data_IF_598105542113
#
_entry.id   IF_598105542113
#
_cell.length_a   1.000
_cell.length_b   1.000
_cell.length_c   1.000
_cell.angle_alpha   90.00
_cell.angle_beta   90.00
_cell.angle_gamma   90.00
#
_symmetry.space_group_name_H-M   'P 1'
#
loop_
_entity.id
_entity.type
_entity.pdbx_description
1 polymer ?
#
# COMPACT_ATOMS: atom_id res chain seq x y z
N UNK A 1 -9.04 17.58 2.23
CA UNK A 1 -7.73 17.62 2.82
C UNK A 1 -7.14 16.85 2.21
N UNK A 2 -6.01 16.81 1.66
CA UNK A 2 -5.25 15.76 0.62
C UNK A 2 -4.25 14.86 1.82
N UNK A 3 -3.79 13.94 1.57
CA UNK A 3 -2.88 13.49 2.94
C UNK A 3 -1.56 14.20 2.37
N UNK A 4 -1.47 15.01 1.11
CA UNK A 4 -0.67 15.88 1.04
C UNK A 4 -0.65 16.91 1.99
N UNK A 5 -1.42 17.59 2.75
CA UNK A 5 -1.62 19.04 3.40
C UNK A 5 -0.88 18.71 4.68
N UNK A 6 -1.38 17.45 5.32
CA UNK A 6 -0.87 17.11 6.68
C UNK A 6 0.35 17.40 6.77
N UNK A 7 0.95 18.49 7.37
CA UNK A 7 2.25 18.85 7.93
C UNK A 7 2.94 17.35 9.43
N UNK A 8 1.49 17.03 9.87
CA UNK A 8 2.15 15.41 10.73
C UNK A 8 1.65 14.41 10.18
N UNK A 9 2.68 13.48 10.69
CA UNK A 9 2.40 11.64 9.75
C UNK A 9 0.78 11.68 10.16
N UNK A 10 0.19 10.97 9.32
CA UNK A 10 -1.34 10.51 8.95
C UNK A 10 -1.13 9.71 8.01
N UNK A 11 -2.46 8.96 8.67
CA UNK A 11 -2.84 7.37 8.25
C UNK A 11 -4.08 7.62 7.57
N UNK A 12 -4.14 7.07 6.12
CA UNK A 12 -5.40 7.47 5.51
C UNK A 12 -5.47 5.94 4.75
N UNK A 13 -7.15 6.00 4.54
CA UNK A 13 -8.01 4.87 4.01
C UNK A 13 -8.60 5.97 2.64
N UNK A 14 -8.12 5.59 1.54
CA UNK A 14 -8.26 6.24 0.41
C UNK A 14 -9.71 5.45 -0.42
N UNK A 15 -10.08 5.42 -0.53
CA UNK A 15 -11.43 4.69 -1.47
C UNK A 15 -11.73 5.30 -2.73
N UNK A 16 -11.69 4.90 -3.95
CA UNK A 16 -11.68 4.87 -4.99
C UNK A 16 -12.21 4.17 -6.02
N UNK A 17 -12.74 4.37 -7.66
CA UNK A 17 -13.47 3.53 -8.39
C UNK A 17 -12.62 2.03 -8.36
N UNK A 18 -12.64 0.99 -8.43
CA UNK A 18 -12.15 -0.11 -9.26
C UNK A 18 -11.34 0.26 -10.42
N UNK A 19 -11.90 0.95 -11.32
CA UNK A 19 -11.26 1.07 -12.66
C UNK A 19 -10.56 2.56 -12.66
N UNK A 20 -10.06 2.83 -11.20
CA UNK A 20 -8.97 4.27 -10.85
C UNK A 20 -8.07 4.31 -10.48
N UNK A 21 -8.28 3.27 -9.89
CA UNK A 21 -7.27 2.30 -8.42
C UNK A 21 -5.92 2.36 -8.99
N UNK A 22 -5.61 2.10 -9.87
CA UNK A 22 -4.41 2.33 -10.63
C UNK A 22 -3.95 3.93 -10.67
N UNK A 23 -4.55 4.18 -11.42
CA UNK A 23 -4.03 5.88 -11.71
C UNK A 23 -4.44 6.40 -10.32
N UNK A 24 -5.31 6.26 -9.21
CA UNK A 24 -4.84 7.09 -8.08
C UNK A 24 -4.03 6.27 -7.36
N UNK A 25 -3.19 5.04 -7.38
CA UNK A 25 -1.88 4.68 -6.72
C UNK A 25 -1.12 5.36 -7.54
N UNK A 26 -0.54 5.75 -8.56
CA UNK A 26 0.65 6.49 -9.54
C UNK A 26 -0.18 8.17 -9.20
N UNK A 27 -0.65 8.67 -9.09
CA UNK A 27 -0.67 9.75 -8.47
C UNK A 27 -0.64 10.51 -6.95
N UNK A 28 -0.93 9.27 -6.07
CA UNK A 28 -0.61 9.34 -4.71
C UNK A 28 0.87 9.55 -4.32
N UNK A 29 1.54 8.42 -5.29
CA UNK A 29 3.21 8.34 -5.00
C UNK A 29 3.74 8.88 -5.94
N UNK A 30 3.39 9.69 -6.89
CA UNK A 30 3.88 10.90 -7.57
C UNK A 30 4.40 11.99 -6.87
N UNK A 31 3.23 12.40 -6.12
CA UNK A 31 2.84 13.21 -5.17
C UNK A 31 4.02 13.47 -4.08
N UNK A 32 3.85 11.81 -3.33
CA UNK A 32 4.70 11.80 -2.37
C UNK A 32 6.41 12.14 -2.59
N UNK A 33 6.63 11.30 -3.92
CA UNK A 33 7.67 11.83 -4.29
C UNK A 33 8.63 12.77 -4.65
N UNK A 34 7.58 13.78 -5.68
CA UNK A 34 7.74 14.94 -5.80
C UNK A 34 8.32 15.75 -4.36
N UNK A 35 7.38 15.97 -3.04
CA UNK A 35 7.50 16.14 -1.32
C UNK A 35 8.96 15.46 -1.48
N UNK A 36 9.42 14.57 -2.15
CA UNK A 36 11.13 14.13 -1.54
C UNK A 36 11.01 12.75 -0.08
N UNK A 37 9.53 12.38 -0.59
CA UNK A 37 9.55 10.83 0.72
C UNK A 37 9.34 9.87 -0.71
N UNK A 38 9.97 9.10 0.32
CA UNK A 38 10.50 7.35 -0.67
C UNK A 38 9.07 6.81 0.14
N UNK A 39 8.89 5.82 -0.58
CA UNK A 39 7.14 4.94 -0.69
C UNK A 39 7.98 3.11 -0.30
N UNK A 40 7.05 2.62 0.07
CA UNK A 40 7.52 1.86 0.34
C UNK A 40 5.87 0.76 0.18
N UNK A 41 5.93 0.37 -0.78
CA UNK A 41 4.80 -0.04 -1.76
C UNK A 41 4.37 -1.18 -2.07
N UNK A 42 3.01 -1.95 -1.03
CA UNK A 42 2.52 -3.42 -0.82
C UNK A 42 1.83 -3.75 -1.65
N UNK A 43 2.03 -4.56 -2.64
CA UNK A 43 1.10 -5.11 -3.87
C UNK A 43 0.43 -5.83 -3.77
N UNK A 44 -0.98 -6.32 -3.90
CA UNK A 44 -1.76 -7.52 -4.12
C UNK A 44 -2.59 -8.06 -4.97
N UNK A 45 -2.17 -7.09 -5.50
CA UNK A 45 -3.36 -6.77 -7.05
C UNK A 45 -2.94 -6.63 -8.01
N UNK A 46 -1.32 -5.61 -8.46
CA UNK A 46 -0.63 -5.23 -9.59
C UNK A 46 1.01 -5.99 -9.45
N UNK A 47 1.28 -6.67 -10.32
CA UNK A 47 2.89 -7.52 -10.21
C UNK A 47 3.67 -5.62 -9.87
N UNK A 48 4.34 -5.86 -8.81
CA UNK A 48 6.17 -4.58 -9.03
C UNK A 48 6.22 -4.50 -10.30
N UNK A 49 6.02 -5.26 -11.10
CA UNK A 49 7.34 -5.48 -12.57
C UNK A 49 6.14 -4.51 -13.93
N UNK A 50 4.97 -4.38 -13.39
CA UNK A 50 4.01 -3.59 -14.53
C UNK A 50 3.82 -2.44 -13.17
N UNK A 51 4.33 -2.21 -12.07
CA UNK A 51 3.99 -1.14 -11.54
C UNK A 51 5.37 0.33 -11.69
N UNK A 52 6.59 -0.56 -12.07
CA UNK A 52 7.53 -0.33 -12.41
C UNK A 52 7.67 0.25 -13.60
N UNK A 53 7.07 -0.19 -14.49
CA UNK A 53 6.69 0.48 -15.90
C UNK A 53 6.03 1.54 -15.90
N UNK A 54 4.82 1.81 -15.01
CA UNK A 54 3.83 2.85 -14.63
C UNK A 54 4.98 3.72 -14.08
N UNK A 55 5.42 3.57 -12.90
CA UNK A 55 5.91 4.71 -12.50
C UNK A 55 7.17 5.27 -13.21
N UNK A 56 7.85 4.62 -13.95
CA UNK A 56 9.19 4.77 -14.80
C UNK A 56 8.18 5.84 -15.68
N UNK A 57 7.42 5.59 -16.35
CA UNK A 57 6.92 6.43 -17.66
C UNK A 57 6.12 7.91 -17.18
N UNK A 58 5.67 7.77 -15.74
CA UNK A 58 5.25 8.80 -15.13
C UNK A 58 6.75 9.94 -14.39
N UNK A 59 7.71 9.54 -15.01
CA UNK A 59 8.74 9.99 -14.08
C UNK A 59 9.15 9.70 -12.64
N UNK A 60 8.40 9.04 -12.38
CA UNK A 60 8.71 8.60 -10.54
C UNK A 60 10.22 8.09 -10.28
N UNK A 61 10.92 8.82 -9.09
CA UNK A 61 12.35 8.19 -9.24
C UNK A 61 12.22 6.81 -8.46
N UNK A 62 13.05 5.78 -9.30
CA UNK A 62 12.83 4.43 -8.81
C UNK A 62 13.65 4.00 -7.87
N UNK A 63 14.67 4.71 -7.10
CA UNK A 63 15.53 4.49 -6.25
C UNK A 63 14.94 4.97 -4.51
N UNK A 64 13.81 5.61 -5.01
CA UNK A 64 12.64 6.22 -3.96
C UNK A 64 11.40 5.23 -3.94
N UNK A 65 11.95 4.09 -4.84
CA UNK A 65 10.58 2.98 -4.41
C UNK A 65 11.05 1.78 -3.67
N UNK A 66 10.60 1.28 -3.04
CA UNK A 66 10.84 -0.36 -2.91
C UNK A 66 9.29 -1.22 -2.56
N UNK A 67 9.40 -2.15 -3.45
CA UNK A 67 8.15 -3.13 -3.48
C UNK A 67 7.95 -4.26 -2.79
N UNK A 68 6.71 -4.46 -1.99
CA UNK A 68 6.46 -5.59 -1.37
C UNK A 68 5.55 -6.05 -2.53
N UNK A 69 5.94 -7.66 -3.28
CA UNK A 69 4.95 -7.83 -4.15
C UNK A 69 4.41 -9.45 -4.28
N UNK A 70 3.38 -9.62 -3.65
CA UNK A 70 2.57 -10.52 -3.08
C UNK A 70 1.89 -11.34 -3.86
N UNK A 71 1.92 -10.75 -5.12
CA UNK A 71 0.95 -11.64 -6.51
C UNK A 71 1.78 -12.06 -7.41
N UNK A 72 3.02 -11.58 -7.32
CA UNK A 72 3.99 -12.08 -8.84
C UNK A 72 4.15 -13.28 -8.68
N UNK A 73 4.90 -13.81 -7.36
CA UNK A 73 5.39 -15.30 -7.14
C UNK A 73 4.00 -16.40 -6.91
N UNK A 74 2.55 -15.54 -6.66
CA UNK A 74 1.32 -16.48 -6.45
C UNK A 74 1.07 -16.62 -7.65
N UNK A 75 1.13 -15.69 -8.70
CA UNK A 75 0.69 -16.01 -10.00
C UNK A 75 1.48 -16.86 -10.75
N UNK A 76 2.52 -16.88 -11.07
CA UNK A 76 3.66 -17.11 -11.67
C UNK A 76 4.22 -18.48 -11.34
N UNK A 77 4.13 -19.10 -10.07
CA UNK A 77 4.50 -20.00 -9.33
C UNK A 77 6.16 -20.12 -8.93
N UNK A 78 6.64 -18.75 -9.76
CA UNK A 78 7.99 -18.34 -9.52
C UNK A 78 8.34 -17.06 -9.10
N UNK A 79 9.66 -16.49 -8.99
CA UNK A 79 10.17 -15.42 -8.32
C UNK A 79 11.20 -14.84 -10.23
N UNK A 80 10.40 -13.88 -10.82
CA UNK A 80 10.96 -13.67 -12.24
C UNK A 80 12.35 -13.23 -11.93
N UNK A 81 13.36 -13.73 -12.32
CA UNK A 81 14.73 -12.87 -12.24
C UNK A 81 14.99 -11.38 -11.84
N UNK A 82 15.82 -10.83 -10.54
CA UNK A 82 15.97 -9.95 -10.89
C UNK A 82 15.22 -8.19 -10.80
N UNK A 83 14.03 -8.21 -10.12
CA UNK A 83 13.39 -7.08 -9.71
C UNK A 83 13.86 -5.79 -8.67
N UNK A 84 14.68 -4.90 -9.27
CA UNK A 84 15.53 -4.53 -8.46
C UNK A 84 14.64 -3.67 -7.38
N UNK A 85 14.59 -3.12 -6.19
CA UNK A 85 13.99 -2.97 -5.09
C UNK A 85 12.94 -3.30 -4.63
N UNK A 86 12.78 -4.81 -4.81
CA UNK A 86 11.63 -6.07 -4.65
C UNK A 86 12.19 -6.63 -3.58
N UNK A 87 10.98 -7.05 -2.62
CA UNK A 87 11.09 -8.24 -1.90
C UNK A 87 9.60 -8.64 -2.50
N UNK A 88 9.80 -10.11 -2.53
CA UNK A 88 8.91 -10.81 -2.54
C UNK A 88 8.59 -11.72 -1.63
N UNK A 89 6.89 -12.06 -1.04
CA UNK A 89 6.09 -13.01 -0.56
C UNK A 89 5.09 -13.75 -1.50
N UNK A 90 4.98 -14.89 -0.71
CA UNK A 90 4.60 -16.36 -1.27
C UNK A 90 3.15 -15.80 -2.05
N UNK A 91 2.29 -15.23 -1.39
CA UNK A 91 0.69 -14.91 -1.41
C UNK A 91 0.33 -13.91 -0.84
N UNK A 92 -0.58 -13.67 -1.11
CA UNK A 92 -1.41 -12.24 -1.01
C UNK A 92 -2.07 -12.01 0.73
N UNK A 93 -2.51 -13.78 0.93
CA UNK A 93 -3.06 -14.52 1.89
C UNK A 93 -2.05 -14.42 3.18
N UNK A 94 -0.40 -15.09 3.18
CA UNK A 94 0.21 -14.82 3.66
C UNK A 94 0.89 -14.00 4.43
N UNK A 95 0.01 -13.56 5.56
CA UNK A 95 0.00 -12.37 6.55
C UNK A 95 1.41 -12.04 7.14
N UNK A 96 1.63 -13.21 7.71
CA UNK A 96 3.25 -13.52 8.40
C UNK A 96 3.86 -12.89 7.15
N UNK A 97 4.10 -13.05 6.15
CA UNK A 97 5.31 -13.14 5.52
C UNK A 97 5.15 -11.76 5.05
N UNK A 98 4.31 -11.21 4.84
CA UNK A 98 3.97 -9.82 4.39
C UNK A 98 4.09 -8.75 5.66
N UNK A 99 4.03 -9.04 7.29
CA UNK A 99 3.94 -8.27 8.61
C UNK A 99 5.85 -8.19 8.30
N UNK A 100 6.54 -9.36 8.18
CA UNK A 100 8.08 -9.56 8.00
C UNK A 100 8.79 -8.52 6.76
N UNK A 101 8.09 -8.54 5.92
CA UNK A 101 8.38 -7.96 5.11
C UNK A 101 8.54 -6.39 4.95
N UNK A 102 6.99 -6.22 5.40
CA UNK A 102 6.96 -4.98 5.79
C UNK A 102 7.61 -4.08 6.85
N UNK A 103 7.87 -4.96 7.98
CA UNK A 103 8.66 -4.36 9.05
C UNK A 103 10.27 -4.58 8.67
N UNK A 104 10.50 -5.27 7.86
CA UNK A 104 11.79 -5.54 7.73
C UNK A 104 12.26 -4.31 6.60
N UNK A 105 11.57 -3.62 5.93
CA UNK A 105 11.08 -2.49 4.83
C UNK A 105 11.55 -1.13 5.79
N UNK A 106 10.93 -1.16 6.67
CA UNK A 106 10.66 -0.42 7.29
C UNK A 106 11.50 0.21 8.50
N UNK A 107 12.71 -0.77 8.94
CA UNK A 107 13.62 -0.94 9.50
C UNK A 107 14.96 -0.52 8.64
N UNK A 108 14.97 -0.69 7.50
CA UNK A 108 16.19 -0.11 6.27
C UNK A 108 15.79 1.40 5.85
N UNK A 109 14.72 1.87 6.06
CA UNK A 109 14.31 3.07 5.68
C UNK A 109 15.54 4.54 6.21
N UNK A 110 15.85 5.18 5.11
CA UNK A 110 17.15 5.69 5.63
C UNK A 110 16.12 7.65 5.18
N UNK A 111 15.44 7.65 4.73
CA UNK A 111 14.85 9.09 4.18
C UNK A 111 13.23 8.87 4.70
N UNK A 112 12.77 10.51 4.70
CA UNK A 112 11.30 10.32 4.91
C UNK A 112 10.65 9.31 4.55
N UNK A 113 9.79 8.42 4.74
CA UNK A 113 9.06 7.48 4.29
C UNK A 113 7.57 7.12 4.29
N UNK A 114 6.90 6.90 3.57
CA UNK A 114 5.53 6.56 3.48
C UNK A 114 5.46 4.86 3.07
N UNK A 115 4.14 4.14 3.93
CA UNK A 115 3.78 2.76 3.10
C UNK A 115 2.63 3.28 2.20
N UNK A 116 2.72 2.74 0.83
CA UNK A 116 1.11 2.72 0.51
C UNK A 116 0.61 1.18 0.34
N UNK A 117 0.10 0.94 0.87
CA UNK A 117 -0.60 -0.61 0.39
C UNK A 117 -1.89 -0.43 -0.30
N UNK A 118 -1.83 -1.47 -1.53
CA UNK A 118 -2.40 -1.62 -2.85
C UNK A 118 -2.79 -3.02 -2.93
N UNK A 119 -3.73 -3.29 -2.45
CA UNK A 119 -4.79 -3.53 -2.12
C UNK A 119 -5.35 -4.05 -0.96
N UNK A 120 -6.41 -3.30 -0.34
CA UNK A 120 -6.75 -3.71 1.23
C UNK A 120 -8.01 -4.77 0.99
N UNK A 121 -9.03 -3.95 0.01
CA UNK A 121 -9.68 -4.79 -0.66
C UNK A 121 -9.50 -5.98 -1.34
N UNK A 122 -8.88 -6.09 -1.96
CA UNK A 122 -8.03 -7.26 -2.93
C UNK A 122 -7.57 -8.68 -1.46
N UNK A 123 -7.66 -7.95 -0.35
CA UNK A 123 -7.05 -9.38 0.76
C UNK A 123 -8.91 -9.93 1.09
N UNK A 124 -9.49 -9.41 0.60
CA UNK A 124 -11.22 -10.30 0.75
C UNK A 124 -10.78 -11.02 -0.33
N UNK A 125 -10.10 -11.38 -1.44
CA UNK A 125 -10.40 -13.05 -2.04
C UNK A 125 -9.44 -13.85 -1.23
N UNK A 126 -8.49 -13.67 0.16
CA UNK A 126 -8.11 -14.29 0.32
C UNK A 126 -8.25 -14.94 1.88
N UNK A 127 -8.82 -13.70 2.32
CA UNK A 127 -8.67 -13.75 3.73
C UNK A 127 -10.00 -13.03 4.53
N UNK A 128 -10.53 -13.67 5.53
CA UNK A 128 -11.45 -12.82 6.78
C UNK A 128 -11.59 -11.54 6.72
N UNK A 129 -12.76 -10.76 7.00
CA UNK A 129 -12.46 -9.51 7.40
C UNK A 129 -11.48 -9.12 8.66
N UNK A 130 -11.97 -10.09 9.63
CA UNK A 130 -11.43 -10.20 11.27
C UNK A 130 -9.46 -10.19 10.90
N UNK A 131 -9.25 -11.03 9.84
CA UNK A 131 -8.04 -11.24 9.50
C UNK A 131 -7.28 -9.62 9.12
N UNK A 132 -7.83 -9.76 7.98
CA UNK A 132 -7.45 -7.93 7.68
C UNK A 132 -7.38 -7.07 8.79
N UNK A 133 -8.55 -6.72 9.14
CA UNK A 133 -8.31 -6.14 10.23
C UNK A 133 -7.63 -6.22 11.15
N UNK A 134 -7.29 -7.36 12.10
CA UNK A 134 -6.00 -7.49 12.68
C UNK A 134 -5.10 -7.42 12.69
N UNK A 135 -4.66 -7.35 10.75
CA UNK A 135 -3.26 -7.45 10.04
C UNK A 135 -3.46 -5.60 9.91
N UNK A 136 -4.42 -4.89 9.86
CA UNK A 136 -4.01 -3.38 9.64
C UNK A 136 -3.72 -3.06 10.79
N UNK A 137 -4.68 -3.18 11.47
CA UNK A 137 -4.67 -2.67 12.64
C UNK A 137 -3.04 -3.11 13.58
N UNK A 138 -2.02 -3.82 13.27
CA UNK A 138 -0.67 -4.13 13.71
C UNK A 138 -0.15 -3.15 12.93
N UNK A 139 -0.16 -2.96 11.92
CA UNK A 139 0.57 -2.57 10.70
C UNK A 139 0.47 -0.94 10.57
N UNK A 140 -0.92 -0.52 11.02
CA UNK A 140 -1.17 0.92 11.63
C UNK A 140 -0.30 1.75 12.88
N UNK A 141 -0.51 0.60 13.63
CA UNK A 141 0.11 0.94 15.20
C UNK A 141 1.68 0.97 14.83
N UNK A 142 2.14 0.13 14.35
CA UNK A 142 3.90 -0.17 13.63
C UNK A 142 4.03 1.05 13.04
N UNK A 143 3.43 1.84 11.78
CA UNK A 143 3.99 3.13 11.18
C UNK A 143 3.62 4.22 12.00
N UNK A 144 2.58 4.15 13.31
CA UNK A 144 2.53 5.45 13.91
C UNK A 144 3.31 5.56 14.87
N UNK A 145 4.22 4.75 15.75
CA UNK A 145 4.85 4.68 16.41
C UNK A 145 6.53 4.76 15.65
N UNK A 146 6.29 4.92 14.34
CA UNK A 146 7.21 4.90 13.68
C UNK A 146 7.36 6.60 13.70
N UNK A 147 6.58 7.20 13.62
CA UNK A 147 6.62 8.69 13.00
C UNK A 147 6.20 9.18 11.05
N UNK A 148 5.14 7.51 10.84
CA UNK A 148 5.45 7.24 9.20
C UNK A 148 4.17 7.60 8.68
N UNK A 149 4.04 8.13 7.34
CA UNK A 149 2.58 8.33 6.62
C UNK A 149 2.30 7.07 6.20
N UNK A 150 0.96 6.88 6.14
CA UNK A 150 0.17 5.47 6.00
C UNK A 150 -0.79 5.33 4.92
N UNK A 151 -0.65 5.06 3.90
CA UNK A 151 -2.38 5.20 3.01
C UNK A 151 -2.89 3.80 2.65
N UNK A 152 -3.71 3.05 3.06
CA UNK A 152 -4.56 2.47 2.12
C UNK A 152 -5.25 2.56 1.41
N UNK A 153 -4.80 1.63 0.36
CA UNK A 153 -5.59 1.85 -0.99
C UNK A 153 -6.74 0.89 -0.35
N UNK A 154 -8.48 1.24 -0.82
CA UNK A 154 -9.43 0.26 -1.30
C UNK A 154 -10.73 0.67 -2.65
N UNK A 155 -10.82 -0.73 -3.04
CA UNK A 155 -12.08 0.26 -4.17
C UNK A 155 -13.22 0.32 -3.79
N UNK A 156 -13.88 1.20 -4.10
CA UNK A 156 -15.23 1.69 -3.50
C UNK A 156 -16.22 0.68 -3.77
N UNK A 157 -17.01 0.04 -2.69
CA UNK A 157 -17.92 -1.13 -2.21
C UNK A 157 -16.89 -2.46 -2.47
N UNK A 158 -15.48 -2.34 -2.43
CA UNK A 158 -14.97 -3.73 -2.10
C UNK A 158 -14.52 -3.95 -1.18
N UNK A 159 -14.82 -3.23 0.21
CA UNK A 159 -15.15 -3.64 1.56
C UNK A 159 -16.36 -3.93 2.07
N UNK A 160 -16.44 -5.01 2.97
CA UNK A 160 -17.58 -5.56 3.79
C UNK A 160 -17.35 -4.15 4.68
N UNK A 161 -18.82 -4.26 5.27
CA UNK A 161 -19.28 -2.75 6.04
C UNK A 161 -18.52 -3.08 7.41
N UNK A 162 -18.37 -4.20 7.97
CA UNK A 162 -17.84 -4.39 9.16
C UNK A 162 -16.11 -4.37 9.15
N UNK A 163 -15.36 -4.53 7.43
CA UNK A 163 -14.60 -4.08 7.54
C UNK A 163 -14.07 -2.59 7.22
N UNK A 164 -14.93 -1.96 6.63
CA UNK A 164 -14.87 -0.59 6.20
C UNK A 164 -15.10 0.05 7.79
N UNK A 165 -16.29 0.06 8.60
CA UNK A 165 -16.15 0.71 9.96
C UNK A 165 -14.84 0.46 10.83
N UNK A 166 -14.04 -0.94 10.82
CA UNK A 166 -13.15 -1.21 11.45
C UNK A 166 -12.02 -0.52 11.29
N UNK A 167 -11.64 -0.36 9.89
CA UNK A 167 -10.30 -0.21 9.34
C UNK A 167 -10.30 1.66 9.55
N UNK A 168 -11.59 2.25 9.30
CA UNK A 168 -11.83 3.57 9.69
C UNK A 168 -11.76 4.38 10.99
N UNK A 169 -11.80 3.12 11.95
CA UNK A 169 -11.45 3.62 13.50
C UNK A 169 -9.93 3.65 13.31
N UNK A 170 -9.46 3.10 12.81
CA UNK A 170 -7.69 2.39 12.86
C UNK A 170 -7.28 3.70 12.42
N UNK A 171 -7.71 4.35 11.37
CA UNK A 171 -6.93 4.96 10.57
C UNK A 171 -7.35 6.68 11.03
N UNK A 172 -6.43 7.86 10.66
CA UNK A 172 -6.15 8.88 11.08
C UNK A 172 -7.68 9.57 10.31
N UNK A 173 -7.78 9.49 8.97
CA UNK A 173 -8.47 9.53 8.02
C UNK A 173 -8.95 8.88 7.35
N UNK A 174 -10.59 9.22 6.71
CA UNK A 174 -11.27 8.01 5.06
C UNK A 174 -11.19 9.39 4.70
N UNK A 175 -10.88 9.08 2.66
CA UNK A 175 -10.83 9.96 1.62
C UNK A 175 -11.82 8.82 0.86
N UNK A 176 -12.68 9.64 0.43
CA UNK A 176 -13.41 9.16 -0.67
C UNK A 176 -12.93 10.09 -2.13
N UNK A 177 -12.85 9.40 -3.91
CA UNK A 177 -12.85 10.30 -4.71
C UNK A 177 -14.43 10.71 -4.78
N UNK A 178 -14.25 12.18 -4.99
CA UNK A 178 -15.39 13.43 -5.40
C UNK A 178 -15.63 12.37 -6.73
N UNK A 179 -16.72 12.09 -7.02
CA UNK A 179 -17.10 11.69 -8.07
C UNK A 179 -17.67 13.18 -8.78
N UNK A 180 -16.66 13.49 -9.98
CA UNK A 180 -17.25 14.59 -10.67
C UNK A 180 -18.26 13.89 -11.63
#
# INVERSE_FOLDING_TARGET
MDIIESEDSAIFLYISDPARMKQTNLDIVANLTTKGIACIIVTTNIPSSILTKLYTKKGIPMDRIHFIDAITKYSLGSIPAEVPNTTFTSNPGNLTELGIAISEALKKRKDNTALIFDSVSTLLIYLSSPNISKFIHFITNKIRLLDIKGVYLSAEKGLDPLLLAQISSIVDMVMEEENE
#
